data_IF_466386108049
#
_entry.id   IF_466386108049
#
_cell.length_a   1.000
_cell.length_b   1.000
_cell.length_c   1.000
_cell.angle_alpha   90.00
_cell.angle_beta   90.00
_cell.angle_gamma   90.00
#
_symmetry.space_group_name_H-M   'P 1'
#
loop_
_entity.id
_entity.type
_entity.pdbx_description
1 polymer ?
#
# COMPACT_ATOMS: atom_id res chain seq x y z
N UNK A 1 13.31 18.46 14.87
CA UNK A 1 13.69 19.78 15.17
C UNK A 1 13.31 20.41 14.15
N UNK A 2 11.95 21.47 14.11
CA UNK A 2 11.65 22.57 12.89
C UNK A 2 12.71 23.92 12.79
N UNK A 3 12.80 23.73 11.55
CA UNK A 3 13.49 24.73 11.26
C UNK A 3 12.95 25.82 10.58
N UNK A 4 12.67 27.41 11.17
CA UNK A 4 11.43 28.05 10.29
C UNK A 4 12.68 28.99 9.54
N UNK A 5 12.25 30.09 8.89
CA UNK A 5 12.60 30.91 7.99
C UNK A 5 11.83 31.70 7.85
N UNK A 6 12.16 33.13 8.44
CA UNK A 6 11.82 34.08 7.90
C UNK A 6 10.96 34.99 6.23
N UNK A 7 10.05 35.11 6.67
CA UNK A 7 9.18 35.91 5.21
C UNK A 7 8.98 37.52 5.61
N UNK A 8 10.06 38.03 5.07
CA UNK A 8 9.95 39.34 4.82
C UNK A 8 8.44 40.16 4.39
N UNK A 9 7.98 39.32 3.24
CA UNK A 9 6.50 40.06 3.24
C UNK A 9 5.84 38.41 2.10
N UNK A 10 4.22 38.17 3.06
CA UNK A 10 4.34 38.54 4.46
C UNK A 10 4.64 38.51 5.67
N UNK A 11 5.03 39.42 6.22
CA UNK A 11 5.79 38.66 7.90
C UNK A 11 5.56 37.95 8.50
N UNK A 12 6.13 36.57 8.49
CA UNK A 12 5.35 35.01 8.81
C UNK A 12 6.69 34.35 9.28
N UNK A 13 6.92 33.53 9.63
CA UNK A 13 7.57 32.30 10.18
C UNK A 13 7.23 31.65 9.56
N UNK A 14 7.58 30.80 8.17
CA UNK A 14 7.60 29.58 7.39
C UNK A 14 8.14 28.58 7.90
N UNK A 15 8.03 27.10 8.20
CA UNK A 15 8.31 26.22 8.07
C UNK A 15 9.75 26.25 7.28
N UNK A 16 11.15 26.06 7.09
CA UNK A 16 11.42 25.94 6.23
C UNK A 16 11.28 24.60 5.24
N UNK A 17 10.96 23.43 5.68
CA UNK A 17 10.49 22.15 5.14
C UNK A 17 8.78 22.52 5.21
N UNK A 18 8.61 23.09 3.74
CA UNK A 18 7.16 22.68 3.90
C UNK A 18 6.37 21.29 3.70
N UNK A 19 5.61 21.04 4.51
CA UNK A 19 4.92 19.43 4.67
C UNK A 19 5.21 18.75 3.05
N UNK A 20 5.93 17.94 2.87
CA UNK A 20 5.73 16.87 1.64
C UNK A 20 4.93 15.90 1.81
N UNK A 21 3.78 15.23 1.82
CA UNK A 21 3.09 14.33 1.93
C UNK A 21 3.57 13.17 1.02
N UNK A 22 3.90 12.24 1.67
CA UNK A 22 4.77 11.26 1.45
C UNK A 22 3.84 10.37 0.45
N UNK A 23 2.39 10.59 0.08
CA UNK A 23 1.81 10.61 -1.07
C UNK A 23 2.98 10.86 -2.40
N UNK A 24 3.18 12.12 -2.33
CA UNK A 24 3.91 12.68 -3.42
C UNK A 24 5.73 12.09 -3.38
N UNK A 25 6.22 10.80 -3.88
CA UNK A 25 7.03 10.03 -3.43
C UNK A 25 8.64 10.85 -3.85
N UNK A 26 8.41 11.42 -5.05
CA UNK A 26 9.33 11.91 -5.62
C UNK A 26 10.23 13.14 -4.46
N UNK A 27 9.07 13.63 -4.26
CA UNK A 27 9.87 15.44 -3.09
C UNK A 27 9.68 14.95 -2.09
N UNK A 28 9.26 13.75 -1.43
CA UNK A 28 9.44 13.14 -0.57
C UNK A 28 10.17 12.66 -0.47
N UNK A 29 10.89 11.76 -1.31
CA UNK A 29 12.21 11.12 -1.34
C UNK A 29 13.35 12.42 -1.71
N UNK A 30 13.29 13.26 -2.17
CA UNK A 30 14.53 14.37 -3.01
C UNK A 30 14.29 14.92 -1.09
N UNK A 31 13.50 14.85 -0.14
CA UNK A 31 13.30 15.89 0.96
C UNK A 31 13.82 14.72 1.80
N UNK A 32 13.74 13.85 1.94
CA UNK A 32 14.63 12.66 2.78
C UNK A 32 16.03 12.76 2.56
N UNK A 33 16.72 12.38 1.49
CA UNK A 33 17.82 12.49 0.86
C UNK A 33 18.65 14.09 0.99
N UNK A 34 17.97 15.52 0.99
CA UNK A 34 18.53 16.52 1.52
C UNK A 34 18.84 16.75 2.97
N UNK A 35 18.18 15.87 3.92
CA UNK A 35 18.09 15.70 5.25
C UNK A 35 19.52 14.82 5.67
N UNK A 36 19.69 13.80 5.06
CA UNK A 36 20.54 13.00 5.21
C UNK A 36 21.85 13.26 4.65
N UNK A 37 21.46 13.85 3.57
CA UNK A 37 23.09 13.96 2.11
C UNK A 37 23.44 15.42 3.24
N UNK A 38 24.70 16.23 3.67
CA UNK A 38 25.31 17.45 3.75
C UNK A 38 25.23 18.21 2.40
N UNK A 39 24.98 19.08 2.12
CA UNK A 39 25.69 20.16 1.00
C UNK A 39 26.03 18.99 -0.37
N UNK A 40 24.55 18.40 -0.97
CA UNK A 40 24.92 17.72 -2.19
C UNK A 40 25.64 18.72 -3.29
N UNK A 41 26.40 18.63 -4.37
CA UNK A 41 26.77 19.66 -5.32
C UNK A 41 26.10 19.67 -6.77
N UNK A 42 24.71 18.77 -6.82
CA UNK A 42 24.16 18.26 -7.88
C UNK A 42 22.96 17.55 -7.42
N UNK A 43 21.81 17.32 -8.19
CA UNK A 43 20.97 16.16 -8.13
C UNK A 43 21.42 14.91 -8.85
N UNK A 44 22.47 14.97 -9.33
CA UNK A 44 23.31 13.30 -9.44
C UNK A 44 24.40 13.15 -7.85
N UNK A 45 24.98 13.66 -7.15
CA UNK A 45 25.34 13.46 -6.59
C UNK A 45 24.58 13.33 -5.33
N UNK A 46 23.53 14.00 -5.25
CA UNK A 46 21.84 13.51 -4.37
C UNK A 46 21.77 11.73 -4.61
N UNK A 47 21.37 11.29 -5.88
CA UNK A 47 21.51 10.10 -6.09
C UNK A 47 22.23 9.36 -6.05
N UNK A 48 23.31 9.42 -5.45
CA UNK A 48 25.11 8.45 -5.31
C UNK A 48 25.22 7.66 -4.34
N UNK A 49 24.71 6.64 -3.94
CA UNK A 49 25.36 6.36 -3.06
C UNK A 49 26.14 5.03 -3.43
N UNK A 50 27.30 4.90 -2.30
CA UNK A 50 28.66 3.86 -2.63
C UNK A 50 29.02 4.14 -4.32
N UNK A 51 29.43 5.35 -4.49
CA UNK A 51 30.14 5.56 -5.71
C UNK A 51 29.21 4.54 -6.63
N UNK A 52 27.60 4.33 -6.70
CA UNK A 52 26.80 3.78 -7.69
C UNK A 52 25.68 5.13 -7.75
N UNK A 53 25.67 5.87 -8.95
CA UNK A 53 24.50 7.02 -9.48
C UNK A 53 22.95 6.06 -9.91
N UNK A 54 22.02 6.19 -8.91
CA UNK A 54 20.81 5.63 -9.02
C UNK A 54 19.93 6.94 -9.42
N UNK A 55 19.13 5.95 -10.30
CA UNK A 55 18.13 6.73 -11.43
C UNK A 55 16.44 7.56 -10.67
N UNK A 56 16.74 7.13 -9.62
CA UNK A 56 15.26 7.78 -8.68
C UNK A 56 16.06 8.24 -7.74
N UNK A 57 15.06 9.38 -7.07
CA UNK A 57 15.74 9.37 -5.68
C UNK A 57 15.15 8.75 -5.09
N UNK A 58 14.03 7.93 -5.18
CA UNK A 58 13.54 6.42 -4.43
C UNK A 58 14.15 5.37 -4.74
N UNK A 59 15.05 4.97 -5.77
CA UNK A 59 16.24 3.84 -5.47
C UNK A 59 17.66 4.72 -4.10
N UNK A 60 17.93 5.86 -4.53
CA UNK A 60 18.82 6.24 -3.95
C UNK A 60 18.87 6.36 -2.06
N UNK A 61 17.05 6.59 -1.38
CA UNK A 61 16.72 6.53 -0.14
C UNK A 61 16.56 5.05 -0.10
N UNK A 62 16.16 3.95 -0.74
CA UNK A 62 16.39 2.63 -0.49
C UNK A 62 17.49 2.19 -0.20
N UNK A 63 18.67 2.48 -1.31
CA UNK A 63 19.85 2.02 -1.24
C UNK A 63 20.74 2.76 0.14
N UNK A 64 20.28 3.53 0.90
CA UNK A 64 20.41 4.39 1.82
C UNK A 64 19.67 3.84 3.30
N UNK A 65 18.47 3.16 3.14
CA UNK A 65 18.10 1.62 3.97
C UNK A 65 17.42 3.49 4.51
N UNK A 66 17.16 4.67 3.50
CA UNK A 66 16.10 5.52 4.10
C UNK A 66 14.37 5.81 4.09
N UNK A 67 14.26 4.55 3.04
CA UNK A 67 12.53 4.22 2.54
C UNK A 67 12.81 2.57 2.54
N UNK A 68 11.59 2.36 2.97
CA UNK A 68 11.28 0.40 2.55
C UNK A 68 10.96 0.46 1.31
N UNK A 69 11.58 -0.67 1.29
CA UNK A 69 11.66 -1.09 -0.36
C UNK A 69 9.81 -1.90 -0.58
N UNK A 70 9.15 -2.15 -1.16
CA UNK A 70 8.25 -2.55 -1.76
C UNK A 70 8.62 -3.90 -1.92
N UNK A 71 9.61 -4.44 -1.64
CA UNK A 71 9.93 -5.83 -1.50
C UNK A 71 9.77 -6.52 -0.02
N UNK A 72 9.71 -5.62 1.29
CA UNK A 72 8.88 -5.87 2.25
C UNK A 72 7.31 -6.53 2.96
N UNK A 73 6.51 -5.88 1.74
CA UNK A 73 5.59 -6.56 1.44
C UNK A 73 5.64 -7.48 0.30
N UNK A 74 6.03 -8.19 -0.35
CA UNK A 74 6.40 -9.45 -1.50
C UNK A 74 7.30 -10.61 0.12
N UNK A 75 8.08 -10.27 0.80
CA UNK A 75 8.34 -11.31 1.45
C UNK A 75 7.20 -11.38 2.46
N UNK A 76 6.72 -10.36 3.28
CA UNK A 76 5.49 -10.55 4.03
C UNK A 76 4.29 -11.75 3.27
N UNK A 77 3.76 -11.38 2.24
CA UNK A 77 3.02 -12.37 1.43
C UNK A 77 3.53 -13.25 1.14
N UNK A 78 4.36 -13.64 1.17
CA UNK A 78 5.05 -14.77 0.36
C UNK A 78 5.64 -15.82 1.66
N UNK A 79 5.83 -14.67 2.79
CA UNK A 79 6.14 -15.59 3.77
C UNK A 79 4.50 -16.36 3.94
N UNK A 80 3.21 -15.13 4.30
CA UNK A 80 2.05 -15.68 4.60
C UNK A 80 1.16 -16.52 3.78
N UNK A 81 1.38 -17.18 2.61
CA UNK A 81 0.81 -17.72 1.57
C UNK A 81 1.45 -19.53 1.77
N UNK A 82 2.27 -19.33 2.94
CA UNK A 82 3.01 -20.65 3.14
C UNK A 82 2.36 -21.18 4.38
N UNK A 83 2.00 -20.32 5.39
CA UNK A 83 1.50 -20.64 6.78
C UNK A 83 0.09 -20.01 7.18
N UNK A 84 -0.44 -19.34 6.34
CA UNK A 84 -1.59 -18.85 6.75
C UNK A 84 -2.68 -19.04 5.51
N UNK A 85 -4.19 -19.30 6.03
CA UNK A 85 -5.45 -19.68 5.40
C UNK A 85 -5.85 -18.55 4.11
N UNK A 86 -5.88 -18.63 3.11
CA UNK A 86 -6.66 -17.70 2.22
C UNK A 86 -7.04 -16.79 2.47
N UNK A 87 -8.50 -16.69 3.30
CA UNK A 87 -9.26 -15.81 4.18
C UNK A 87 -8.14 -14.67 4.79
N UNK A 88 -7.20 -15.58 5.58
CA UNK A 88 -6.55 -14.57 6.85
C UNK A 88 -5.53 -13.75 5.86
N UNK A 89 -4.94 -14.36 4.52
CA UNK A 89 -3.81 -13.66 3.99
C UNK A 89 -4.46 -12.44 3.17
N UNK A 90 -6.20 -12.84 2.31
CA UNK A 90 -6.77 -11.35 2.25
C UNK A 90 -6.81 -10.61 3.45
N UNK A 91 -6.77 -10.67 4.12
CA UNK A 91 -7.10 -9.54 5.61
C UNK A 91 -5.49 -9.25 5.98
N UNK A 92 -4.38 -9.73 5.71
CA UNK A 92 -3.25 -9.08 5.66
C UNK A 92 -3.24 -8.12 4.56
N UNK A 93 -3.89 -8.61 3.00
CA UNK A 93 -3.02 -7.77 2.04
C UNK A 93 -3.79 -6.17 2.39
N UNK A 94 -5.02 -6.42 2.75
CA UNK A 94 -5.99 -5.70 3.29
C UNK A 94 -5.53 -4.70 3.87
N UNK A 95 -4.27 -4.97 5.03
CA UNK A 95 -3.71 -4.55 6.23
C UNK A 95 -1.90 -3.74 5.14
N UNK A 96 -1.67 -4.29 4.09
CA UNK A 96 -1.04 -4.00 3.70
C UNK A 96 -1.03 -2.34 2.70
N UNK A 97 -2.35 -2.73 2.10
CA UNK A 97 -3.15 -1.96 1.02
C UNK A 97 -3.33 -0.21 1.75
N UNK A 98 -3.75 -0.92 3.21
CA UNK A 98 -4.57 0.68 4.00
C UNK A 98 -3.44 1.03 5.12
N UNK A 99 -2.49 0.44 5.26
CA UNK A 99 -1.17 1.02 5.99
C UNK A 99 -0.42 1.23 5.69
N UNK A 100 0.31 0.17 4.89
CA UNK A 100 1.76 0.36 4.08
C UNK A 100 2.04 1.31 2.59
N UNK A 101 0.91 1.56 2.39
CA UNK A 101 1.40 2.42 1.34
C UNK A 101 2.24 1.90 -0.04
N UNK A 102 2.02 0.73 -0.25
CA UNK A 102 2.48 -0.49 -1.48
C UNK A 102 2.66 0.38 -2.80
N UNK A 103 3.91 0.72 -3.49
CA UNK A 103 3.89 1.57 -4.46
C UNK A 103 3.51 0.58 -5.61
N UNK A 104 3.62 -0.49 -5.64
CA UNK A 104 2.83 -1.71 -7.06
C UNK A 104 1.87 -2.26 -6.40
N UNK A 105 0.84 -1.90 -6.24
CA UNK A 105 -0.47 -2.60 -5.66
C UNK A 105 -0.63 -3.89 -6.76
N UNK A 106 -0.87 -3.27 -8.34
CA UNK A 106 -1.26 -4.38 -9.38
C UNK A 106 -0.30 -5.39 -9.31
N UNK A 107 1.02 -5.19 -9.18
CA UNK A 107 2.21 -6.17 -9.18
C UNK A 107 2.15 -7.35 -8.34
N UNK A 108 1.86 -6.34 -6.63
CA UNK A 108 1.39 -7.13 -5.83
C UNK A 108 -0.60 -8.57 -6.08
N UNK A 109 -1.32 -7.50 -6.60
CA UNK A 109 -2.39 -8.36 -6.46
C UNK A 109 -2.15 -9.90 -7.98
N UNK A 110 -1.17 -9.14 -9.03
CA UNK A 110 -1.49 -9.88 -9.42
C UNK A 110 -0.28 -11.35 -9.29
N UNK A 111 0.68 -11.10 -8.41
CA UNK A 111 1.41 -12.01 -7.79
C UNK A 111 0.40 -13.08 -7.15
N UNK A 112 -0.17 -12.27 -5.93
CA UNK A 112 -0.74 -13.53 -4.62
C UNK A 112 -2.04 -13.81 -5.37
N UNK A 113 -2.79 -13.32 -6.21
CA UNK A 113 -4.19 -13.62 -6.46
C UNK A 113 -4.18 -15.04 -6.42
N UNK A 114 -3.71 -15.84 -7.04
CA UNK A 114 -3.58 -17.38 -7.10
C UNK A 114 -3.83 -17.70 -5.35
N UNK A 115 -3.38 -17.68 -4.61
CA UNK A 115 -3.51 -17.87 -3.05
C UNK A 115 -4.10 -17.08 -2.14
N UNK A 116 -4.59 -15.99 -2.34
CA UNK A 116 -5.68 -15.26 -2.31
C UNK A 116 -7.51 -15.66 -2.58
N UNK A 117 -7.58 -16.74 -3.35
CA UNK A 117 -8.55 -17.48 -4.09
C UNK A 117 -8.61 -18.91 -4.13
N UNK A 118 -7.35 -19.45 -3.63
CA UNK A 118 -7.33 -21.07 -3.46
C UNK A 118 -8.32 -21.58 -2.45
N UNK A 119 -8.98 -20.81 -1.61
CA UNK A 119 -10.44 -21.55 -1.27
C UNK A 119 -11.64 -21.42 -1.78
N UNK A 120 -11.97 -20.62 -2.10
CA UNK A 120 -13.26 -20.11 -3.30
C UNK A 120 -12.90 -20.96 -4.83
N UNK A 121 -11.34 -21.10 -5.33
CA UNK A 121 -11.40 -21.77 -6.27
C UNK A 121 -10.96 -23.40 -6.03
N UNK A 122 -10.88 -24.02 -5.02
CA UNK A 122 -11.47 -25.07 -3.95
C UNK A 122 -12.96 -25.43 -4.43
N UNK A 123 -13.60 -24.47 -3.91
CA UNK A 123 -15.12 -24.73 -3.68
C UNK A 123 -15.73 -24.65 -4.74
N UNK A 124 -15.49 -23.91 -5.82
CA UNK A 124 -16.20 -23.66 -7.11
C UNK A 124 -15.45 -24.51 -8.47
N UNK A 125 -14.64 -25.93 -7.91
CA UNK A 125 -13.74 -26.64 -9.19
C UNK A 125 -15.09 -27.12 -9.76
N UNK A 126 -16.35 -27.30 -9.82
CA UNK A 126 -17.13 -27.91 -10.88
C UNK A 126 -18.14 -26.70 -11.89
N UNK A 127 -17.99 -25.38 -11.12
CA UNK A 127 -18.96 -23.99 -11.84
C UNK A 127 -18.08 -24.02 -13.04
N UNK A 128 -19.39 -23.64 -14.36
CA UNK A 128 -18.66 -23.42 -15.87
C UNK A 128 -18.49 -21.60 -15.83
N UNK A 129 -18.39 -21.02 -14.68
CA UNK A 129 -18.08 -19.79 -14.62
C UNK A 129 -17.35 -19.35 -13.31
N UNK A 130 -16.44 -20.41 -13.08
CA UNK A 130 -15.64 -20.30 -11.81
C UNK A 130 -14.25 -19.06 -11.86
N UNK A 131 -14.43 -18.99 -13.09
CA UNK A 131 -13.83 -17.79 -12.84
C UNK A 131 -13.90 -16.41 -12.65
N UNK A 132 -15.03 -16.20 -13.28
CA UNK A 132 -15.93 -14.83 -12.86
C UNK A 132 -16.62 -14.60 -10.84
N UNK A 133 -16.39 -16.12 -10.90
CA UNK A 133 -17.49 -16.23 -9.58
C UNK A 133 -15.97 -16.35 -8.46
N UNK A 134 -15.33 -17.05 -8.46
CA UNK A 134 -13.98 -16.68 -7.85
C UNK A 134 -12.84 -15.27 -7.36
N UNK A 135 -13.10 -14.60 -9.07
CA UNK A 135 -12.66 -13.39 -9.08
C UNK A 135 -13.81 -12.39 -8.26
N UNK A 136 -15.24 -12.42 -8.20
CA UNK A 136 -16.05 -11.81 -7.57
C UNK A 136 -16.04 -12.27 -5.67
N UNK A 137 -16.18 -13.49 -5.84
CA UNK A 137 -15.69 -13.62 -4.23
C UNK A 137 -15.01 -13.02 -3.34
N UNK A 138 -13.49 -13.37 -4.25
CA UNK A 138 -12.15 -12.90 -3.55
C UNK A 138 -12.19 -11.38 -3.13
N UNK A 139 -12.54 -10.38 -4.01
CA UNK A 139 -12.86 -9.24 -4.48
C UNK A 139 -13.44 -8.68 -3.32
N UNK A 140 -15.17 -9.25 -3.28
CA UNK A 140 -16.09 -9.36 -2.27
C UNK A 140 -15.43 -9.13 -1.15
N UNK A 141 -14.91 -10.33 -0.72
CA UNK A 141 -14.13 -10.44 1.02
C UNK A 141 -13.21 -9.26 0.87
N UNK A 142 -12.51 -9.25 -0.09
CA UNK A 142 -11.33 -8.10 0.50
C UNK A 142 -12.12 -6.34 0.44
N UNK A 143 -12.74 -6.31 -0.24
CA UNK A 143 -13.79 -4.97 -0.05
C UNK A 143 -14.40 -5.16 1.18
N UNK A 144 -15.03 -5.96 2.02
CA UNK A 144 -15.66 -6.12 3.11
C UNK A 144 -14.73 -5.90 4.22
N UNK A 145 -13.30 -6.36 4.01
CA UNK A 145 -12.20 -6.34 4.93
C UNK A 145 -11.66 -4.66 4.80
N UNK A 146 -11.78 -4.23 3.81
CA UNK A 146 -11.37 -2.06 3.39
C UNK A 146 -11.82 -1.49 4.72
N UNK A 147 -13.46 -1.73 4.23
CA UNK A 147 -14.61 -0.92 4.89
C UNK A 147 -14.39 -0.65 6.20
N UNK A 148 -14.05 -1.91 7.26
CA UNK A 148 -13.55 -1.30 8.66
C UNK A 148 -12.54 -0.12 8.80
N UNK A 149 -11.41 -0.57 7.98
CA UNK A 149 -10.19 0.21 7.70
C UNK A 149 -10.21 1.82 7.05
N UNK A 150 -11.79 1.91 7.01
CA UNK A 150 -11.72 3.59 6.16
C UNK A 150 -11.56 3.08 4.81
N UNK A 151 -11.55 2.11 3.78
CA UNK A 151 -11.40 2.30 2.57
C UNK A 151 -12.78 1.33 1.83
N UNK A 152 -12.55 1.34 0.60
CA UNK A 152 -13.35 0.20 0.16
C UNK A 152 -12.70 0.04 -1.50
N UNK A 153 -12.94 -1.32 -2.19
CA UNK A 153 -12.15 -1.56 -3.41
C UNK A 153 -12.72 -0.66 -4.35
N UNK A 154 -13.77 0.19 -4.82
CA UNK A 154 -13.87 0.96 -5.41
C UNK A 154 -12.63 2.09 -5.94
N UNK A 155 -11.83 2.74 -4.56
CA UNK A 155 -10.84 3.58 -4.30
C UNK A 155 -9.73 3.10 -4.91
N UNK A 156 -9.69 1.74 -5.15
CA UNK A 156 -8.52 1.00 -6.08
C UNK A 156 -8.86 0.53 -7.29
N UNK A 157 -9.93 0.69 -7.48
CA UNK A 157 -10.37 0.14 -8.96
C UNK A 157 -10.39 1.53 -9.38
N UNK A 158 -10.69 2.85 -9.60
CA UNK A 158 -10.73 4.24 -9.94
C UNK A 158 -9.52 4.86 -10.21
N UNK A 159 -8.43 4.18 -8.86
CA UNK A 159 -7.01 4.40 -9.25
C UNK A 159 -6.27 3.13 -10.41
N UNK A 160 -6.93 2.40 -11.02
CA UNK A 160 -6.55 1.28 -11.87
C UNK A 160 -5.97 0.27 -11.09
N UNK A 161 -5.74 -0.07 -9.86
CA UNK A 161 -4.77 -0.77 -9.34
C UNK A 161 -4.87 -1.94 -9.12
N UNK A 162 -6.71 -2.37 -8.58
CA UNK A 162 -7.00 -3.81 -8.86
C UNK A 162 -8.51 -3.97 -9.70
N UNK A 163 -8.55 -5.04 -10.17
CA UNK A 163 -10.05 -5.32 -11.02
C UNK A 163 -11.01 -5.18 -10.26
N UNK A 164 -12.10 -4.50 -11.20
CA UNK A 164 -13.84 -4.83 -11.24
C UNK A 164 -14.04 -5.83 -10.84
N UNK A 165 -15.44 -5.82 -9.37
CA UNK A 165 -16.23 -6.93 -9.91
C UNK A 165 -16.70 -7.01 -10.62
N UNK A 166 -16.38 -8.90 -11.51
CA UNK A 166 -17.15 -9.12 -12.94
C UNK A 166 -18.92 -8.67 -12.19
N UNK A 167 -19.40 -8.33 -13.69
CA UNK A 167 -20.62 -8.30 -13.48
C UNK A 167 -21.98 -9.19 -13.71
N UNK A 168 -20.78 -10.68 -14.08
CA UNK A 168 -21.25 -11.82 -14.38
C UNK A 168 -21.20 -12.44 -12.47
N UNK A 169 -20.78 -12.25 -11.83
CA UNK A 169 -20.88 -12.66 -10.38
C UNK A 169 -22.17 -12.30 -10.14
N UNK A 170 -22.58 -13.50 -9.31
CA UNK A 170 -23.81 -13.86 -8.45
C UNK A 170 -23.92 -14.34 -7.07
N UNK A 171 -22.54 -14.62 -6.84
CA UNK A 171 -22.09 -15.52 -5.69
C UNK A 171 -22.37 -14.79 -4.61
N UNK A 172 -23.21 -15.33 -3.45
CA UNK A 172 -23.11 -14.77 -1.85
C UNK A 172 -21.87 -15.08 -1.18
N UNK A 173 -20.76 -14.09 -0.67
CA UNK A 173 -19.90 -14.25 -0.12
C UNK A 173 -20.39 -14.39 1.62
N UNK A 174 -20.36 -15.73 2.15
CA UNK A 174 -20.46 -15.58 3.97
C UNK A 174 -19.28 -14.81 4.63
N UNK A 175 -19.57 -13.59 4.83
CA UNK A 175 -18.56 -12.99 5.73
C UNK A 175 -18.65 -13.10 7.40
N UNK A 176 -17.88 -13.82 7.52
CA UNK A 176 -17.80 -14.53 8.57
C UNK A 176 -16.98 -13.25 9.31
N UNK A 177 -17.49 -12.61 10.48
CA UNK A 177 -17.92 -11.52 11.61
C UNK A 177 -16.72 -11.61 11.99
N UNK A 178 -15.17 -11.40 12.49
CA UNK A 178 -14.45 -11.77 13.49
C UNK A 178 -14.34 -9.91 13.77
N UNK A 179 -15.64 -9.90 14.83
CA UNK A 179 -15.44 -8.63 15.53
C UNK A 179 -14.50 -7.92 16.25
N UNK A 180 -13.67 -8.49 16.79
CA UNK A 180 -12.14 -8.32 17.38
C UNK A 180 -11.36 -7.69 16.49
N UNK A 181 -11.08 -8.10 14.86
CA UNK A 181 -10.72 -7.94 14.47
C UNK A 181 -10.84 -6.35 13.33
N UNK A 182 -12.05 -6.29 13.11
CA UNK A 182 -12.78 -5.33 12.74
C UNK A 182 -13.01 -4.16 13.73
N UNK A 183 -12.75 -4.00 15.18
CA UNK A 183 -12.71 -3.00 15.62
C UNK A 183 -11.18 -2.50 15.51
N UNK A 184 -10.49 -3.46 16.06
CA UNK A 184 -8.88 -2.89 16.23
C UNK A 184 -8.13 -2.38 14.66
N UNK A 185 -8.69 -2.86 14.19
CA UNK A 185 -8.78 -2.10 12.35
C UNK A 185 -9.73 -0.23 12.29
N UNK A 186 -10.45 -0.92 12.77
CA UNK A 186 -11.39 1.01 13.24
C UNK A 186 -10.45 1.38 13.77
N UNK A 187 -10.23 1.15 14.74
CA UNK A 187 -9.34 2.25 15.87
C UNK A 187 -7.87 2.52 14.94
N UNK A 188 -7.45 1.39 14.24
CA UNK A 188 -5.97 2.27 13.35
C UNK A 188 -6.74 3.06 12.75
N UNK A 189 -7.65 2.93 11.75
CA UNK A 189 -8.05 3.50 10.54
C UNK A 189 -7.93 5.24 11.37
N UNK A 190 -8.99 5.36 12.55
CA UNK A 190 -8.91 6.34 13.34
C UNK A 190 -7.50 7.28 13.81
N UNK A 191 -6.84 6.59 14.03
CA UNK A 191 -5.50 7.24 14.28
C UNK A 191 -4.49 7.45 13.34
N UNK A 192 -4.64 6.71 12.15
CA UNK A 192 -4.07 7.41 10.58
C UNK A 192 -4.76 8.85 10.31
N UNK A 193 -5.85 8.93 10.29
CA UNK A 193 -6.32 10.09 9.89
C UNK A 193 -6.31 11.40 10.95
N UNK A 194 -5.56 11.56 11.87
CA UNK A 194 -5.20 12.60 12.78
C UNK A 194 -4.12 13.51 12.19
N UNK A 195 -4.88 14.67 12.50
CA UNK A 195 -4.08 15.79 11.83
C UNK A 195 -2.45 16.00 12.34
#
# INVERSE_FOLDING_TARGET
MYHYVWHQKPRKWKPRLQGVSPRDKERYCLRVLLIHQPLPSSFESLRTVNGTVHQLFEDACVALGLMESDLEWFHCMDEGRHFRLPKSLRNLFCVILCFCNPTDVRKLWTEFYSALSEDFEFQLAGDPNKEAQVLGMTLTDIDYHLQPMGSSLQSFVDANKLPPIPDTFVGEVVLDLNSFVADEMRFLAREKTKP
#
